data_IF_837454645523
#
_entry.id   IF_837454645523
#
_cell.length_a   1.000
_cell.length_b   1.000
_cell.length_c   1.000
_cell.angle_alpha   90.00
_cell.angle_beta   90.00
_cell.angle_gamma   90.00
#
_symmetry.space_group_name_H-M   'P 1'
#
loop_
_entity.id
_entity.type
_entity.pdbx_description
1 polymer ?
#
# COMPACT_ATOMS: atom_id res chain seq x y z
N UNK A 1 -9.73 13.91 8.07
CA UNK A 1 -9.88 12.91 7.80
C UNK A 1 -10.79 11.79 7.22
N UNK A 2 -10.69 11.30 6.15
CA UNK A 2 -11.13 10.19 5.78
C UNK A 2 -11.60 9.19 6.21
N UNK A 3 -12.90 8.85 6.62
CA UNK A 3 -13.31 7.18 6.51
C UNK A 3 -13.58 6.45 5.47
N UNK A 4 -13.65 4.97 5.43
CA UNK A 4 -13.76 4.13 4.50
C UNK A 4 -14.38 2.72 5.60
N UNK A 5 -15.57 2.63 4.72
CA UNK A 5 -16.19 1.62 4.58
C UNK A 5 -15.05 -0.09 4.32
N UNK A 6 -15.01 -0.72 4.92
CA UNK A 6 -14.29 -2.10 4.38
C UNK A 6 -15.24 -3.46 4.04
N UNK A 7 -15.40 -4.18 3.28
CA UNK A 7 -15.95 -5.28 3.36
C UNK A 7 -15.32 -6.21 3.26
N UNK A 8 -14.20 -6.30 2.44
CA UNK A 8 -13.06 -7.12 2.09
C UNK A 8 -11.98 -7.33 2.96
N UNK A 9 -11.21 -8.05 2.76
CA UNK A 9 -10.15 -7.84 3.21
C UNK A 9 -9.12 -9.06 2.71
N UNK A 10 -7.60 -9.25 2.30
CA UNK A 10 -6.74 -10.17 2.01
C UNK A 10 -6.08 -10.59 3.19
N UNK A 11 -6.30 -11.58 3.34
CA UNK A 11 -5.67 -12.10 4.48
C UNK A 11 -4.17 -13.53 4.11
N UNK A 12 -3.24 -13.17 5.19
CA UNK A 12 -2.28 -14.43 4.85
C UNK A 12 -2.01 -14.76 6.33
N UNK A 13 -2.31 -16.39 6.02
CA UNK A 13 -2.05 -17.14 7.19
C UNK A 13 -1.17 -18.05 6.98
N UNK A 14 -0.12 -18.74 8.08
CA UNK A 14 1.42 -20.07 8.17
C UNK A 14 2.15 -19.29 8.43
N UNK A 15 2.96 -20.67 8.55
CA UNK A 15 4.38 -19.90 9.47
C UNK A 15 5.38 -19.29 9.12
N UNK A 16 5.23 -19.37 7.60
CA UNK A 16 6.08 -18.22 6.43
C UNK A 16 5.31 -17.14 6.13
N UNK A 17 3.93 -16.51 6.57
CA UNK A 17 2.95 -15.35 6.26
C UNK A 17 3.59 -14.30 6.62
N UNK A 18 4.38 -14.02 7.72
CA UNK A 18 4.60 -12.71 8.12
C UNK A 18 6.23 -12.50 7.19
N UNK A 19 7.26 -13.33 7.68
CA UNK A 19 8.20 -13.43 6.53
C UNK A 19 8.37 -13.48 5.26
N UNK A 20 7.33 -14.05 4.50
CA UNK A 20 6.91 -14.38 3.14
C UNK A 20 6.69 -12.21 2.85
N UNK A 21 5.56 -11.95 2.83
CA UNK A 21 4.92 -10.95 2.78
C UNK A 21 6.00 -9.33 3.21
N UNK A 22 6.44 -9.50 4.32
CA UNK A 22 7.77 -8.58 4.71
C UNK A 22 8.85 -8.55 3.77
N UNK A 23 9.39 -9.46 3.08
CA UNK A 23 10.42 -9.70 2.02
C UNK A 23 9.96 -9.40 1.05
N UNK A 24 8.41 -9.02 0.51
CA UNK A 24 7.46 -8.06 -0.72
C UNK A 24 7.57 -6.98 -0.77
N UNK A 25 6.83 -6.22 0.45
CA UNK A 25 6.31 -4.97 0.73
C UNK A 25 7.50 -4.33 1.10
N UNK A 26 7.12 -2.78 0.57
CA UNK A 26 8.03 -1.56 0.90
C UNK A 26 8.44 -0.75 2.34
N UNK A 27 7.45 -1.30 3.54
CA UNK A 27 7.29 -1.00 4.79
C UNK A 27 7.32 -2.06 5.68
N UNK A 28 7.68 -1.92 7.05
CA UNK A 28 7.73 -2.69 7.99
C UNK A 28 6.13 -2.90 8.64
N UNK A 29 6.07 -3.48 9.21
CA UNK A 29 4.50 -3.96 10.12
C UNK A 29 5.32 -3.84 11.29
N UNK A 30 3.93 -3.30 11.90
CA UNK A 30 4.07 -2.70 13.57
C UNK A 30 2.85 -3.56 13.81
N UNK A 31 3.04 -4.36 15.09
CA UNK A 31 2.08 -5.08 15.52
C UNK A 31 0.71 -4.36 16.33
N UNK A 32 -0.03 -4.49 15.56
CA UNK A 32 -1.33 -4.22 16.16
C UNK A 32 -1.49 -2.63 15.30
N UNK A 33 -1.08 -1.97 14.86
CA UNK A 33 -0.91 -1.08 13.69
C UNK A 33 -1.42 -1.01 12.15
N UNK A 34 -2.08 0.03 11.41
CA UNK A 34 -2.49 -0.16 10.33
C UNK A 34 -0.86 0.41 9.37
N UNK A 35 -0.21 -0.23 8.76
CA UNK A 35 1.16 0.34 8.37
C UNK A 35 0.88 0.30 6.69
N UNK A 36 0.73 1.63 5.77
CA UNK A 36 0.28 1.68 4.72
C UNK A 36 2.27 0.66 4.12
N UNK A 37 1.95 0.60 2.80
CA UNK A 37 2.64 0.21 2.27
C UNK A 37 2.93 0.07 0.41
N UNK A 38 3.57 -0.35 -0.29
CA UNK A 38 3.99 -0.40 -2.14
C UNK A 38 4.27 -2.05 -1.85
N UNK A 39 3.75 -2.82 -2.67
CA UNK A 39 4.36 -3.77 -3.47
C UNK A 39 4.93 -3.25 -4.97
N UNK A 40 5.97 -3.74 -5.23
CA UNK A 40 6.72 -2.95 -6.44
C UNK A 40 7.12 -4.37 -7.56
N UNK A 41 7.20 -3.08 -8.83
CA UNK A 41 7.83 -4.45 -9.54
C UNK A 41 9.71 -4.36 -9.43
N UNK A 42 10.07 -5.91 -10.15
CA UNK A 42 11.54 -5.80 -10.17
C UNK A 42 12.14 -4.92 -10.41
N UNK A 43 11.62 -3.75 -11.57
CA UNK A 43 12.31 -2.54 -11.75
C UNK A 43 11.89 -1.62 -10.47
N UNK A 44 11.68 -1.49 -9.24
CA UNK A 44 11.52 -1.00 -8.37
C UNK A 44 10.18 0.27 -8.90
N UNK A 45 9.25 0.29 -9.71
CA UNK A 45 8.15 1.32 -10.22
C UNK A 45 7.02 0.58 -8.93
N UNK A 46 5.98 1.08 -8.80
CA UNK A 46 4.81 0.50 -8.23
C UNK A 46 4.08 -0.45 -8.97
N UNK A 47 3.47 -1.50 -7.81
CA UNK A 47 2.84 -2.33 -9.04
C UNK A 47 1.61 -1.96 -8.18
N UNK A 48 1.45 -1.90 -6.69
CA UNK A 48 -0.06 -2.04 -6.03
C UNK A 48 0.40 -0.87 -4.42
N UNK A 49 -0.04 -0.09 -4.24
CA UNK A 49 -0.60 0.72 -2.82
C UNK A 49 -1.49 -0.01 -1.73
N UNK A 50 -1.17 -0.29 -0.38
CA UNK A 50 -2.27 -0.90 0.43
C UNK A 50 -2.18 -0.63 1.90
N UNK A 51 -3.05 -0.87 3.03
CA UNK A 51 -2.73 -0.97 4.00
C UNK A 51 -2.88 -2.08 4.40
N UNK A 52 -1.69 -2.23 5.39
CA UNK A 52 -1.10 -3.91 6.17
C UNK A 52 -1.76 -4.07 7.78
N UNK A 53 -1.89 -4.91 7.97
CA UNK A 53 -1.46 -5.13 9.27
C UNK A 53 -1.54 -6.41 10.05
N UNK A 54 -0.76 -6.25 11.05
CA UNK A 54 -0.19 -7.77 11.32
C UNK A 54 -0.83 -7.77 12.80
N UNK A 55 -1.21 -9.12 13.17
CA UNK A 55 -1.85 -9.41 14.55
C UNK A 55 -1.15 -10.96 14.38
N UNK A 56 0.07 -11.09 15.33
CA UNK A 56 0.58 -12.47 14.92
C UNK A 56 1.33 -12.86 14.15
N UNK A 57 1.08 -14.22 14.42
CA UNK A 57 1.01 -14.60 12.81
C UNK A 57 0.16 -14.85 11.46
N UNK A 58 -0.64 -13.96 11.60
CA UNK A 58 -2.02 -13.53 10.71
C UNK A 58 -1.33 -11.93 10.34
N UNK A 59 -1.15 -11.97 9.10
CA UNK A 59 -1.00 -10.49 8.55
C UNK A 59 -2.53 -9.95 7.29
N UNK A 60 -2.70 -9.31 7.63
CA UNK A 60 -3.83 -8.34 6.42
C UNK A 60 -3.39 -7.37 5.88
N UNK A 61 -4.30 -6.96 4.51
CA UNK A 61 -3.96 -6.58 3.42
C UNK A 61 -5.62 -5.47 2.70
N UNK A 62 -5.50 -4.25 3.11
CA UNK A 62 -6.81 -3.40 2.95
C UNK A 62 -6.63 -3.05 1.92
N UNK A 63 -7.83 -2.56 0.40
CA UNK A 63 -7.65 -2.02 -0.91
C UNK A 63 -9.10 -2.66 -1.22
N UNK A 64 -9.54 -1.69 -2.08
CA UNK A 64 -10.30 -2.23 -2.82
C UNK A 64 -10.21 -3.58 -3.74
N UNK A 65 -11.59 -4.46 -3.43
CA UNK A 65 -12.60 -5.59 -3.66
C UNK A 65 -11.46 -5.60 -5.19
N UNK A 66 -11.67 -4.91 -5.85
CA UNK A 66 -10.69 -5.62 -7.53
C UNK A 66 -9.20 -5.51 -7.42
N UNK A 67 -8.73 -4.87 -7.00
CA UNK A 67 -7.53 -4.72 -6.11
C UNK A 67 -7.00 -5.66 -5.61
N UNK A 68 -7.68 -6.09 -4.60
CA UNK A 68 -7.39 -7.45 -3.90
C UNK A 68 -7.26 -8.66 -4.62
N UNK A 69 -8.12 -8.55 -5.20
CA UNK A 69 -8.09 -10.08 -6.32
C UNK A 69 -6.93 -9.91 -7.09
N UNK A 70 -6.48 -8.88 -7.75
CA UNK A 70 -5.08 -8.48 -8.65
C UNK A 70 -3.57 -8.82 -7.87
N UNK A 71 -3.85 -7.97 -6.35
CA UNK A 71 -2.85 -8.40 -5.28
C UNK A 71 -2.73 -9.54 -4.89
N UNK A 72 -3.82 -10.40 -4.73
CA UNK A 72 -3.88 -11.95 -4.72
C UNK A 72 -3.33 -12.63 -5.77
N UNK A 73 -3.22 -12.60 -6.81
CA UNK A 73 -2.77 -13.13 -7.82
C UNK A 73 -1.84 -13.07 -8.22
N UNK A 74 -0.59 -11.86 -7.86
CA UNK A 74 0.45 -11.51 -7.87
C UNK A 74 1.28 -11.87 -6.75
N UNK A 75 0.81 -12.42 -5.38
CA UNK A 75 1.26 -12.63 -4.00
C UNK A 75 1.83 -14.42 -4.48
N UNK A 76 0.29 -14.98 -4.90
CA UNK A 76 0.52 -15.90 -5.42
C UNK A 76 1.72 -16.87 -6.48
N UNK A 77 2.41 -15.93 -7.02
CA UNK A 77 2.93 -15.94 -8.33
C UNK A 77 4.57 -16.06 -7.39
N UNK A 78 4.56 -15.11 -6.38
CA UNK A 78 5.58 -15.41 -5.23
C UNK A 78 5.56 -16.71 -4.17
N UNK A 79 4.65 -17.18 -4.27
CA UNK A 79 4.48 -18.41 -3.09
C UNK A 79 5.09 -19.38 -3.30
N UNK A 80 5.99 -19.71 -4.61
CA UNK A 80 6.57 -21.19 -4.00
C UNK A 80 7.20 -21.90 -3.04
N UNK A 81 6.84 -22.85 -2.78
CA UNK A 81 7.59 -23.72 -1.25
C UNK A 81 7.48 -22.66 -0.07
N UNK A 82 6.50 -21.87 -0.25
CA UNK A 82 6.25 -21.02 0.73
C UNK A 82 4.77 -21.67 1.89
N UNK A 83 4.77 -22.10 2.79
CA UNK A 83 3.56 -22.20 4.04
C UNK A 83 2.76 -21.39 4.31
N UNK A 84 1.95 -20.65 3.16
CA UNK A 84 1.22 -19.32 3.60
C UNK A 84 0.45 -19.49 3.00
N UNK A 85 -1.09 -19.61 3.60
CA UNK A 85 -2.24 -19.35 3.35
C UNK A 85 -2.95 -17.99 2.43
N UNK A 86 -3.20 -17.72 1.34
CA UNK A 86 -3.69 -16.47 0.74
C UNK A 86 -5.56 -16.50 0.30
N UNK A 87 -6.15 -15.59 1.07
CA UNK A 87 -7.47 -15.66 1.12
C UNK A 87 -8.05 -14.15 1.21
N UNK A 88 -9.15 -14.10 0.74
CA UNK A 88 -9.85 -12.94 0.59
C UNK A 88 -10.89 -13.13 1.53
N UNK A 89 -11.41 -12.34 2.47
CA UNK A 89 -12.54 -12.88 3.24
C UNK A 89 -13.30 -11.75 3.57
N UNK A 90 -14.71 -11.99 4.29
CA UNK A 90 -15.64 -10.99 4.38
C UNK A 90 -15.43 -9.92 5.74
N UNK A 91 -15.09 -8.83 5.32
CA UNK A 91 -15.25 -8.47 7.07
C UNK A 91 -16.50 -7.32 7.54
N UNK A 92 -16.18 -6.32 8.14
CA UNK A 92 -17.23 -5.47 8.46
C UNK A 92 -16.59 -4.02 9.10
N UNK A 93 -15.82 -3.30 8.62
CA UNK A 93 -15.23 -2.53 9.63
C UNK A 93 -14.79 -0.96 9.00
N UNK A 94 -15.14 0.11 9.66
CA UNK A 94 -14.66 0.98 8.72
C UNK A 94 -12.87 1.40 9.49
N UNK A 95 -12.07 1.65 8.61
CA UNK A 95 -11.08 2.42 8.41
C UNK A 95 -10.80 4.09 8.86
N UNK A 96 -9.62 4.61 9.67
CA UNK A 96 -10.17 6.12 9.64
C UNK A 96 -8.57 6.56 8.74
N UNK A 97 -8.24 7.16 8.09
CA UNK A 97 -7.07 7.80 7.19
C UNK A 97 -6.91 9.43 7.61
N UNK A 98 -5.94 9.83 8.04
CA UNK A 98 -5.25 10.89 8.32
C UNK A 98 -4.61 11.67 7.08
N UNK A 99 -5.34 12.62 6.46
CA UNK A 99 -4.95 12.39 5.12
C UNK A 99 -3.77 13.68 4.67
N UNK A 100 -3.03 14.05 6.30
CA UNK A 100 -1.93 15.19 5.76
C UNK A 100 -0.91 14.40 6.63
N UNK A 101 -0.83 13.27 7.23
CA UNK A 101 0.24 12.36 7.95
C UNK A 101 -0.11 10.90 7.74
N UNK A 102 -1.07 10.55 6.74
CA UNK A 102 -1.47 8.75 6.14
C UNK A 102 -1.47 7.94 7.57
N UNK A 103 -1.57 8.60 8.61
CA UNK A 103 -1.54 7.50 9.43
C UNK A 103 -3.06 6.82 9.83
N UNK A 104 -3.25 5.62 9.67
CA UNK A 104 -4.74 4.60 9.70
C UNK A 104 -4.81 4.09 10.76
N UNK A 105 -5.86 3.69 11.21
CA UNK A 105 -6.52 3.41 12.03
C UNK A 105 -8.36 2.63 11.93
N UNK A 106 -8.30 1.73 12.64
CA UNK A 106 -9.82 0.97 12.71
C UNK A 106 -10.98 2.39 13.54
N UNK A 107 -11.90 2.17 13.42
CA UNK A 107 -12.86 2.99 14.34
C UNK A 107 -14.10 2.33 14.29
N UNK A 108 -14.41 1.57 15.72
CA UNK A 108 -15.47 0.68 14.99
C UNK A 108 -16.66 1.33 16.16
N UNK A 109 -16.32 2.26 16.16
CA UNK A 109 -17.70 3.78 16.85
C UNK A 109 -18.36 4.33 15.59
N UNK A 110 -18.05 4.43 14.72
CA UNK A 110 -18.15 5.63 13.23
C UNK A 110 -19.35 5.44 12.79
N UNK A 111 -20.41 6.63 13.28
CA UNK A 111 -21.79 6.59 13.09
C UNK A 111 -21.91 7.82 12.17
N UNK A 112 -20.61 8.45 11.47
CA UNK A 112 -21.19 9.18 10.45
C UNK A 112 -21.35 8.56 8.95
N UNK A 113 -21.79 9.71 8.11
CA UNK A 113 -22.25 9.42 6.91
C UNK A 113 -21.51 9.66 5.64
N UNK A 114 -20.16 10.28 6.17
CA UNK A 114 -18.94 10.86 4.87
C UNK A 114 -18.19 9.61 4.73
N UNK A 115 -18.85 8.38 4.08
CA UNK A 115 -17.67 7.65 3.41
C UNK A 115 -17.20 7.88 2.14
N UNK A 116 -15.71 7.80 2.59
CA UNK A 116 -15.26 8.09 1.36
C UNK A 116 -14.68 6.60 0.51
N UNK A 117 -14.41 7.04 -0.93
CA UNK A 117 -14.50 5.25 -1.57
C UNK A 117 -12.64 5.10 -1.64
N UNK A 118 -12.14 4.26 -2.26
CA UNK A 118 -10.96 4.39 -2.00
C UNK A 118 -10.56 5.07 -3.38
N UNK A 119 -11.21 5.22 -4.12
CA UNK A 119 -10.58 6.07 -5.22
C UNK A 119 -10.70 7.73 -4.74
N UNK A 120 -11.78 8.06 -4.24
CA UNK A 120 -11.40 9.48 -3.53
C UNK A 120 -10.37 9.78 -2.41
N UNK A 121 -10.03 8.80 -1.50
CA UNK A 121 -9.09 8.51 -0.96
C UNK A 121 -7.36 8.59 -1.49
N UNK A 122 -7.53 8.25 -2.69
CA UNK A 122 -6.20 8.16 -3.56
C UNK A 122 -6.05 9.44 -3.84
N UNK A 123 -7.18 10.40 -4.57
CA UNK A 123 -6.87 11.28 -5.22
C UNK A 123 -6.81 12.61 -4.14
N UNK A 124 -7.51 12.48 -2.58
CA UNK A 124 -7.56 13.59 -1.69
C UNK A 124 -6.33 13.60 -0.81
N UNK A 125 -5.84 12.23 -0.94
CA UNK A 125 -4.24 11.83 -0.44
C UNK A 125 -2.85 12.11 -1.28
N UNK A 126 -3.44 12.26 -2.59
CA UNK A 126 -2.39 12.00 -3.90
C UNK A 126 -1.46 11.53 -3.92
N UNK A 127 -2.08 10.28 -3.38
CA UNK A 127 -1.30 8.48 -3.66
C UNK A 127 -1.53 8.31 -4.93
N UNK A 128 -1.00 7.38 -6.17
CA UNK A 128 -1.47 7.11 -7.55
C UNK A 128 -2.55 6.31 -7.68
N UNK A 129 -3.30 6.84 -8.55
CA UNK A 129 -4.36 6.28 -9.43
C UNK A 129 -3.98 4.65 -9.94
N UNK A 130 -4.74 3.91 -10.66
CA UNK A 130 -4.05 3.04 -11.57
C UNK A 130 -3.73 3.13 -12.82
N UNK A 131 -4.08 4.35 -13.40
CA UNK A 131 -3.95 4.78 -14.40
C UNK A 131 -2.35 5.67 -14.41
N UNK A 132 -2.00 6.16 -13.34
CA UNK A 132 -0.47 6.80 -12.86
C UNK A 132 0.52 5.44 -12.66
N UNK A 133 -0.21 4.91 -12.22
CA UNK A 133 1.08 3.45 -11.62
C UNK A 133 1.23 2.53 -13.00
N UNK A 134 -0.06 2.49 -14.17
CA UNK A 134 0.22 1.85 -15.45
C UNK A 134 0.63 2.41 -16.34
N UNK A 135 1.17 3.61 -16.16
CA UNK A 135 2.13 4.28 -16.90
C UNK A 135 3.62 5.03 -16.16
N UNK A 136 4.03 3.84 -15.03
CA UNK A 136 5.21 3.27 -14.12
C UNK A 136 5.55 5.06 -13.55
N UNK A 137 5.61 4.38 -11.88
CA UNK A 137 5.96 5.24 -10.90
C UNK A 137 6.99 4.76 -10.07
N UNK A 138 8.09 5.62 -9.73
CA UNK A 138 8.71 4.91 -8.52
C UNK A 138 8.25 5.49 -7.04
N UNK A 139 8.48 4.54 -6.37
CA UNK A 139 7.98 5.51 -5.01
C UNK A 139 8.91 6.99 -4.59
N UNK A 140 10.18 7.18 -4.93
CA UNK A 140 10.72 8.28 -5.04
C UNK A 140 10.16 9.42 -5.63
N UNK A 141 9.30 9.00 -6.39
CA UNK A 141 8.21 10.16 -7.38
C UNK A 141 7.06 10.71 -6.25
N UNK A 142 6.28 10.34 -5.42
CA UNK A 142 5.24 10.02 -4.60
C UNK A 142 5.77 11.06 -3.44
N UNK A 143 4.70 11.29 -2.88
CA UNK A 143 4.35 12.48 -1.80
C UNK A 143 4.63 11.66 -0.43
N UNK A 144 4.05 10.42 -0.25
CA UNK A 144 4.51 9.55 0.93
C UNK A 144 5.76 9.26 1.14
N UNK A 145 6.44 8.79 0.14
CA UNK A 145 7.77 8.22 0.22
C UNK A 145 7.99 7.33 1.96
N UNK A 146 8.49 7.94 2.49
CA UNK A 146 9.02 7.46 3.88
C UNK A 146 7.63 7.21 4.48
N UNK A 147 6.55 7.15 4.40
CA UNK A 147 5.61 6.55 5.40
C UNK A 147 5.20 5.47 4.77
N UNK A 148 5.50 5.18 3.82
CA UNK A 148 5.21 3.51 2.82
C UNK A 148 6.22 2.91 2.12
N UNK A 149 7.02 3.30 2.71
CA UNK A 149 8.76 2.37 2.15
C UNK A 149 10.14 3.09 3.47
N UNK A 150 10.44 2.14 4.08
CA UNK A 150 11.15 2.09 5.21
C UNK A 150 12.62 1.82 4.69
N UNK A 151 13.51 2.47 4.59
CA UNK A 151 14.66 2.10 3.89
C UNK A 151 15.79 1.64 4.48
N UNK A 152 15.49 1.40 6.19
CA UNK A 152 16.22 0.76 6.80
C UNK A 152 15.85 -0.60 6.99
N UNK A 153 14.35 -1.73 6.28
CA UNK A 153 14.09 -2.80 6.78
C UNK A 153 15.19 -3.93 6.19
N UNK A 154 14.66 -4.87 5.61
CA UNK A 154 15.59 -6.09 5.62
C UNK A 154 14.72 -5.54 3.90
N UNK A 155 15.71 -6.70 3.04
CA UNK A 155 15.36 -6.61 1.48
C UNK A 155 14.01 -7.27 1.09
N UNK A 156 13.33 -6.15 0.15
CA UNK A 156 12.10 -6.46 -0.24
C UNK A 156 12.68 -6.32 -1.79
N UNK A 157 10.83 -7.06 -2.38
CA UNK A 157 10.96 -7.40 -4.27
C UNK A 157 10.99 -5.32 -4.55
N UNK A 158 12.10 -5.01 -5.59
CA UNK A 158 12.43 -4.05 -6.93
C UNK A 158 13.09 -2.72 -5.42
N UNK A 159 13.36 -3.07 -4.49
CA UNK A 159 14.22 -2.25 -3.78
C UNK A 159 15.38 -1.44 -4.17
N UNK A 160 16.25 -2.10 -5.13
CA UNK A 160 17.28 -1.51 -5.42
C UNK A 160 17.47 -0.47 -6.30
N UNK A 161 16.66 -0.80 -7.44
CA UNK A 161 16.42 0.68 -7.95
C UNK A 161 16.07 1.59 -7.26
N UNK A 162 15.29 2.07 -6.41
CA UNK A 162 14.37 3.00 -4.98
C UNK A 162 15.46 3.59 -4.21
N UNK A 163 16.37 2.56 -3.76
CA UNK A 163 17.91 2.94 -2.70
C UNK A 163 18.69 3.65 -3.24
N UNK A 164 18.90 3.21 -4.68
CA UNK A 164 19.88 3.98 -5.47
C UNK A 164 19.25 5.42 -5.90
N UNK A 165 18.21 5.86 -6.67
CA UNK A 165 17.63 7.01 -6.69
C UNK A 165 17.49 8.36 -5.08
N UNK A 166 17.07 7.00 -4.23
CA UNK A 166 17.44 7.58 -2.99
C UNK A 166 18.95 8.24 -2.53
N UNK A 167 19.48 7.24 -2.24
CA UNK A 167 21.14 7.64 -1.61
C UNK A 167 22.07 8.03 -2.60
N UNK A 168 22.09 7.40 -4.06
CA UNK A 168 22.68 8.12 -5.07
C UNK A 168 22.40 8.99 -6.07
N UNK A 169 21.40 9.13 -5.97
CA UNK A 169 20.50 10.09 -7.12
C UNK A 169 19.55 11.31 -6.57
N UNK A 170 18.57 11.73 -7.13
CA UNK A 170 17.70 11.83 -6.98
C UNK A 170 16.38 12.04 -8.30
N UNK A 171 15.09 11.82 -7.47
CA UNK A 171 13.46 11.52 -8.73
C UNK A 171 14.00 13.26 -9.97
N UNK A 172 13.13 12.89 -11.13
CA UNK A 172 13.74 13.84 -12.07
C UNK A 172 12.26 14.74 -12.16
N UNK A 173 10.93 13.90 -12.03
CA UNK A 173 9.91 14.51 -11.82
C UNK A 173 9.00 14.21 -10.10
N UNK A 174 7.91 14.74 -9.88
CA UNK A 174 7.06 14.19 -8.97
C UNK A 174 5.34 13.84 -9.52
N UNK A 175 4.60 13.23 -8.84
CA UNK A 175 3.54 13.30 -8.79
C UNK A 175 2.82 13.94 -7.87
N UNK A 176 2.17 14.81 -8.45
CA UNK A 176 0.88 15.96 -8.23
C UNK A 176 -0.58 15.38 -8.81
N UNK A 177 -1.32 15.90 -7.30
CA UNK A 177 -3.06 15.91 -7.97
C UNK A 177 -3.05 17.63 -8.09
N UNK A 178 -3.73 18.04 -9.43
CA UNK A 178 -4.22 19.19 -9.13
C UNK A 178 -5.42 19.78 -8.50
N UNK A 179 -5.96 20.71 -8.90
CA UNK A 179 -7.01 21.37 -8.65
C UNK A 179 -8.25 20.89 -8.72
N UNK A 180 -7.90 20.80 -10.18
CA UNK A 180 -9.15 19.55 -10.83
C UNK A 180 -9.39 18.30 -10.26
N UNK A 181 -8.57 17.76 -9.65
CA UNK A 181 -8.73 16.27 -9.35
C UNK A 181 -7.87 15.00 -10.06
N UNK A 182 -7.01 15.61 -11.14
CA UNK A 182 -6.37 15.24 -12.23
C UNK A 182 -4.72 14.95 -11.98
N UNK A 183 -4.02 13.68 -11.67
CA UNK A 183 -2.68 13.94 -11.74
C UNK A 183 -1.87 13.83 -12.63
N UNK A 184 -0.86 14.50 -12.43
CA UNK A 184 0.22 14.78 -13.37
C UNK A 184 1.65 14.55 -12.68
N UNK A 185 2.42 14.51 -13.89
CA UNK A 185 4.20 14.94 -13.38
C UNK A 185 4.86 16.26 -13.65
N UNK A 186 5.05 16.89 -12.38
CA UNK A 186 5.86 17.77 -12.62
C UNK A 186 7.40 17.46 -12.90
N UNK A 187 8.40 18.12 -13.44
CA UNK A 187 9.80 18.16 -13.74
C UNK A 187 10.27 19.09 -12.28
N UNK A 188 11.20 18.49 -11.82
CA UNK A 188 11.85 18.92 -10.80
C UNK A 188 13.90 18.73 -10.70
#
# INVERSE_FOLDING_TARGET
MEYIKVDKVLTFQGEDAVSFLDSLISNEFVEGKIVPSFLLFPDGKINYWFLTEQNGEVVNIYQKNEELVKIKETFEKYKIRIKCEIEIKDIDVNLKIDSDTFEAGFDYNYKGNDLSTWDEITLNTELPTLETIENGLLPNETKWLLTFLNFEKGCFLGQEPVSRVNFRGRPRRKLITNKTGAQEFIKI
#
